data_IF_592965887099
#
_entry.id   IF_592965887099
#
_cell.length_a   1.000
_cell.length_b   1.000
_cell.length_c   1.000
_cell.angle_alpha   90.00
_cell.angle_beta   90.00
_cell.angle_gamma   90.00
#
_symmetry.space_group_name_H-M   'P 1'
#
loop_
_entity.id
_entity.type
_entity.pdbx_description
1 polymer ?
#
# COMPACT_ATOMS: atom_id res chain seq x y z
N UNK A 1 -23.19 -3.40 -12.18
CA UNK A 1 -24.14 -3.43 -10.69
C UNK A 1 -24.01 -3.11 -9.22
N UNK A 2 -24.25 -2.01 -8.77
CA UNK A 2 -23.57 -1.59 -7.11
C UNK A 2 -24.88 -0.77 -6.89
N UNK A 3 -24.98 -0.97 -5.72
CA UNK A 3 -25.61 -0.06 -4.44
C UNK A 3 -24.99 1.34 -4.17
N UNK A 4 -25.70 2.54 -4.49
CA UNK A 4 -25.07 3.80 -4.32
C UNK A 4 -25.03 4.21 -2.87
N UNK A 5 -23.64 5.30 -2.60
CA UNK A 5 -23.68 5.75 -1.05
C UNK A 5 -23.01 6.76 -1.10
N UNK A 6 -23.49 8.26 -0.63
CA UNK A 6 -22.98 9.70 -1.05
C UNK A 6 -22.62 10.06 0.48
N UNK A 7 -21.23 10.68 0.36
CA UNK A 7 -21.11 10.90 1.58
C UNK A 7 -21.67 12.26 1.75
N UNK A 8 -22.06 13.15 3.13
CA UNK A 8 -22.58 14.16 3.55
C UNK A 8 -22.05 14.70 4.32
N UNK A 9 -21.37 15.70 4.53
CA UNK A 9 -21.14 16.46 5.81
C UNK A 9 -20.16 15.33 6.36
N UNK A 10 -19.34 14.61 5.93
CA UNK A 10 -18.35 14.12 6.79
C UNK A 10 -18.82 12.07 7.11
N UNK A 11 -20.88 12.25 7.04
CA UNK A 11 -21.08 11.52 7.32
C UNK A 11 -21.70 10.25 6.10
N UNK A 12 -21.56 8.93 5.61
CA UNK A 12 -22.19 7.90 4.88
C UNK A 12 -23.49 7.99 4.59
N UNK A 13 -24.59 8.63 3.94
CA UNK A 13 -25.18 8.38 3.59
C UNK A 13 -25.56 7.00 2.58
N UNK A 14 -26.51 6.08 2.64
CA UNK A 14 -26.88 4.86 1.84
C UNK A 14 -27.99 5.22 0.90
N UNK A 15 -27.95 5.26 -0.57
CA UNK A 15 -29.20 5.71 -1.19
C UNK A 15 -29.70 4.79 -1.70
N UNK A 16 -29.74 3.11 -1.17
CA UNK A 16 -30.24 1.84 -1.76
C UNK A 16 -30.93 1.98 -3.18
N UNK A 17 -30.39 2.55 -3.77
CA UNK A 17 -30.67 2.52 -5.33
C UNK A 17 -29.49 1.67 -6.22
N UNK A 18 -30.28 1.00 -6.69
CA UNK A 18 -29.20 0.06 -7.97
C UNK A 18 -28.57 0.93 -9.02
N UNK A 19 -27.03 1.20 -9.11
CA UNK A 19 -26.69 1.71 -10.16
C UNK A 19 -25.78 1.06 -11.18
N UNK A 20 -26.10 1.52 -12.68
CA UNK A 20 -25.10 0.61 -13.47
C UNK A 20 -23.45 0.87 -13.36
N UNK A 21 -22.76 0.11 -13.65
CA UNK A 21 -21.48 0.23 -13.53
C UNK A 21 -20.91 -0.60 -12.28
N UNK A 22 -19.26 0.03 -12.22
CA UNK A 22 -18.64 -0.62 -10.94
C UNK A 22 -18.71 0.86 -10.40
N UNK A 23 -18.53 0.73 -8.48
CA UNK A 23 -18.39 1.61 -7.68
C UNK A 23 -17.13 2.08 -7.51
N UNK A 24 -17.29 3.10 -7.89
CA UNK A 24 -16.15 4.46 -8.21
C UNK A 24 -15.04 4.20 -7.25
N UNK A 25 -16.15 4.24 -5.64
CA UNK A 25 -14.68 3.99 -4.11
C UNK A 25 -15.39 3.00 -3.22
N UNK A 26 -14.21 2.44 -2.57
CA UNK A 26 -14.75 1.71 -1.28
C UNK A 26 -14.68 2.73 -0.20
N UNK A 27 -16.22 2.34 0.74
CA UNK A 27 -16.68 3.23 1.83
C UNK A 27 -16.30 2.41 2.99
N UNK A 28 -15.39 1.31 3.21
CA UNK A 28 -15.67 0.43 4.52
C UNK A 28 -14.77 1.52 5.83
N UNK A 29 -14.17 2.35 5.44
CA UNK A 29 -13.07 3.02 6.41
C UNK A 29 -14.61 3.71 6.97
N UNK A 30 -15.30 4.30 6.17
CA UNK A 30 -16.35 5.17 6.73
C UNK A 30 -17.23 4.09 7.23
N UNK A 31 -17.92 3.24 7.29
CA UNK A 31 -18.39 2.17 8.16
C UNK A 31 -18.38 1.62 8.63
N UNK A 32 -16.98 1.50 9.07
CA UNK A 32 -16.32 1.37 10.57
C UNK A 32 -16.23 2.03 11.41
N UNK A 33 -15.90 4.13 10.99
CA UNK A 33 -16.37 5.07 11.32
C UNK A 33 -17.51 4.65 11.86
N UNK A 34 -19.15 4.72 11.36
CA UNK A 34 -20.25 4.67 11.69
C UNK A 34 -20.12 2.70 12.73
N UNK A 35 -19.62 2.44 12.71
CA UNK A 35 -19.50 1.24 13.75
C UNK A 35 -18.96 1.28 15.23
N UNK A 36 -18.25 2.88 15.38
CA UNK A 36 -17.54 3.27 16.49
C UNK A 36 -16.46 2.63 16.75
N UNK A 37 -15.79 2.25 15.96
CA UNK A 37 -13.89 2.07 16.16
C UNK A 37 -13.13 3.14 16.86
N UNK A 38 -12.30 3.00 17.42
CA UNK A 38 -11.28 3.73 17.71
C UNK A 38 -10.52 5.15 16.66
N UNK A 39 -10.11 6.43 16.86
CA UNK A 39 -10.00 7.30 16.09
C UNK A 39 -8.70 6.67 15.58
N UNK A 40 -7.66 6.51 16.11
CA UNK A 40 -6.51 6.05 16.28
C UNK A 40 -6.18 5.14 15.33
N UNK A 41 -7.02 3.69 15.07
CA UNK A 41 -6.96 2.93 14.22
C UNK A 41 -7.77 3.43 12.68
N UNK A 42 -8.56 4.14 13.11
CA UNK A 42 -9.21 4.93 11.33
C UNK A 42 -7.94 5.94 10.81
N UNK A 43 -6.84 6.44 11.37
CA UNK A 43 -6.08 7.02 11.01
C UNK A 43 -5.21 6.06 10.31
N UNK A 44 -4.63 5.14 11.09
CA UNK A 44 -3.91 4.34 10.96
C UNK A 44 -4.37 3.57 9.00
N UNK A 45 -5.32 3.15 9.22
CA UNK A 45 -6.47 2.88 8.50
C UNK A 45 -6.27 3.91 7.01
N UNK A 46 -6.34 5.19 6.72
CA UNK A 46 -6.36 6.08 6.28
C UNK A 46 -4.83 5.93 5.25
N UNK A 47 -3.74 5.83 6.47
CA UNK A 47 -2.67 5.90 5.72
C UNK A 47 -2.23 4.94 5.06
N UNK A 48 -2.28 3.67 5.24
CA UNK A 48 -2.74 2.30 4.56
C UNK A 48 -2.92 2.71 3.61
N UNK A 49 -4.32 3.04 3.42
CA UNK A 49 -5.13 3.07 1.97
C UNK A 49 -4.33 4.03 1.41
N UNK A 50 -3.71 5.24 1.43
CA UNK A 50 -3.21 6.53 0.73
C UNK A 50 -2.12 5.35 0.09
N UNK A 51 -1.26 4.77 1.00
CA UNK A 51 0.06 4.19 0.35
C UNK A 51 -0.36 2.92 -0.99
N UNK A 52 -1.44 2.15 -0.47
CA UNK A 52 -2.06 1.55 -1.20
C UNK A 52 -2.76 1.41 -2.41
N UNK A 53 -3.16 3.06 -2.32
CA UNK A 53 -3.86 3.61 -3.71
C UNK A 53 -2.64 4.34 -4.24
N UNK A 54 -2.06 4.50 -3.96
CA UNK A 54 -0.84 5.51 -4.26
C UNK A 54 0.40 3.98 -5.25
N UNK A 55 0.70 3.30 -5.10
CA UNK A 55 1.27 2.22 -5.40
C UNK A 55 0.48 1.31 -6.31
N UNK A 56 -1.04 1.66 -6.80
CA UNK A 56 -1.83 0.80 -7.55
C UNK A 56 -1.59 2.22 -8.59
N UNK A 57 -0.89 2.42 -9.75
CA UNK A 57 -1.44 3.12 -10.62
C UNK A 57 -2.48 2.70 -11.83
N UNK A 58 -3.89 2.97 -11.75
CA UNK A 58 -4.95 3.19 -12.32
C UNK A 58 -5.25 2.27 -12.89
N UNK A 59 -6.40 1.36 -12.07
CA UNK A 59 -7.10 0.32 -12.65
C UNK A 59 -8.35 0.77 -13.16
N UNK A 60 -8.42 1.94 -12.86
CA UNK A 60 -9.90 3.11 -13.25
C UNK A 60 -10.46 3.69 -14.69
N UNK A 61 -9.55 2.72 -15.65
CA UNK A 61 -10.05 3.56 -16.97
C UNK A 61 -10.21 2.24 -17.67
N UNK A 62 -11.74 2.30 -18.55
CA UNK A 62 -12.52 1.41 -19.24
C UNK A 62 -12.14 0.91 -20.37
N UNK A 63 -11.47 -0.06 -20.46
CA UNK A 63 -11.36 -1.04 -21.98
C UNK A 63 -12.37 -1.42 -22.64
N UNK A 64 -12.86 -1.25 -23.00
CA UNK A 64 -14.04 -2.54 -24.05
C UNK A 64 -13.38 -3.26 -24.29
N UNK A 65 -13.78 -4.44 -23.69
CA UNK A 65 -13.58 -6.06 -24.05
C UNK A 65 -13.95 -6.37 -25.41
N UNK A 66 -14.14 -7.24 -25.90
CA UNK A 66 -13.30 -8.97 -25.91
C UNK A 66 -12.42 -8.99 -27.08
N UNK A 67 -11.30 -9.41 -26.24
CA UNK A 67 -10.64 -10.84 -26.34
C UNK A 67 -10.02 -11.51 -25.77
N UNK A 68 -10.34 -13.12 -25.68
CA UNK A 68 -9.73 -14.53 -25.06
C UNK A 68 -8.54 -14.31 -24.95
N UNK A 69 -7.61 -14.13 -24.47
CA UNK A 69 -6.36 -15.04 -24.44
C UNK A 69 -6.14 -15.20 -22.76
N UNK A 70 -5.98 -16.34 -22.15
CA UNK A 70 -6.24 -17.00 -20.59
C UNK A 70 -5.08 -16.77 -20.43
N UNK A 71 -4.36 -15.01 -19.64
CA UNK A 71 -3.90 -14.81 -18.83
C UNK A 71 -4.77 -14.53 -17.67
N UNK A 72 -4.73 -16.09 -16.81
CA UNK A 72 -5.27 -15.95 -15.83
C UNK A 72 -3.96 -15.31 -14.49
N UNK A 73 -4.14 -13.87 -14.25
CA UNK A 73 -3.46 -13.06 -13.08
C UNK A 73 -3.99 -13.93 -11.72
N UNK A 74 -2.71 -14.62 -11.80
CA UNK A 74 -2.64 -15.33 -10.58
C UNK A 74 -2.82 -14.44 -9.21
N UNK A 75 -4.53 -14.27 -8.91
CA UNK A 75 -4.94 -13.47 -7.73
C UNK A 75 -4.72 -13.81 -6.44
N UNK A 76 -3.66 -15.10 -6.19
CA UNK A 76 -2.68 -15.32 -4.78
C UNK A 76 -1.10 -15.58 -5.47
N UNK A 77 -0.92 -14.84 -5.77
CA UNK A 77 0.89 -14.41 -6.14
C UNK A 77 0.69 -13.77 -4.55
N UNK A 78 0.86 -14.27 -3.26
CA UNK A 78 2.26 -13.97 -2.56
C UNK A 78 3.00 -13.12 -2.64
N UNK A 79 3.04 -11.61 -2.34
CA UNK A 79 4.39 -10.87 -2.89
C UNK A 79 5.55 -11.44 -2.21
N UNK A 80 6.15 -12.21 -3.53
CA UNK A 80 7.34 -12.86 -3.35
C UNK A 80 7.92 -11.17 -2.68
N UNK A 81 8.65 -10.96 -1.47
CA UNK A 81 9.03 -9.79 -0.78
C UNK A 81 10.72 -9.52 -2.40
N UNK A 82 10.21 -8.45 -2.98
CA UNK A 82 10.47 -8.14 -4.19
C UNK A 82 11.88 -7.55 -3.30
N UNK A 83 13.05 -8.27 -3.39
CA UNK A 83 14.09 -7.68 -3.18
C UNK A 83 14.46 -6.39 -3.87
N UNK A 84 13.94 -5.44 -2.82
CA UNK A 84 14.92 -3.74 -3.37
C UNK A 84 16.15 -4.34 -2.29
N UNK A 85 16.84 -5.28 -2.93
CA UNK A 85 18.69 -5.93 -2.96
C UNK A 85 18.77 -4.62 -3.33
N UNK A 86 18.67 -3.67 -2.18
CA UNK A 86 19.61 -2.50 -1.82
C UNK A 86 20.98 -3.01 -1.84
N UNK A 87 21.91 -3.14 -2.47
CA UNK A 87 23.57 -2.99 -2.52
C UNK A 87 23.58 -2.57 -0.46
N UNK A 88 22.64 -1.88 -0.42
CA UNK A 88 23.17 -1.73 1.39
C UNK A 88 22.86 -2.47 2.30
N UNK A 89 21.52 -3.43 2.15
CA UNK A 89 20.74 -4.43 2.86
C UNK A 89 21.88 -5.72 2.74
N UNK A 90 22.18 -5.78 1.98
CA UNK A 90 23.29 -7.06 1.78
C UNK A 90 24.77 -6.94 2.57
N UNK A 91 25.12 -5.64 2.67
CA UNK A 91 25.96 -5.02 3.05
C UNK A 91 25.92 -5.22 4.87
N UNK A 92 24.67 -4.22 5.62
CA UNK A 92 24.39 -4.74 6.29
C UNK A 92 24.38 -5.98 6.91
N UNK A 93 23.02 -7.16 5.98
CA UNK A 93 23.50 -8.26 6.89
C UNK A 93 24.47 -9.00 7.10
N UNK A 94 25.65 -8.67 6.17
CA UNK A 94 27.14 -9.41 6.48
C UNK A 94 28.09 -8.65 7.29
N UNK A 95 27.43 -7.47 7.96
CA UNK A 95 27.93 -6.71 8.92
C UNK A 95 27.76 -7.52 10.64
N UNK A 96 29.00 -7.76 11.46
CA UNK A 96 29.32 -8.54 12.23
C UNK A 96 29.54 -7.60 13.49
N UNK A 97 28.49 -7.34 14.20
CA UNK A 97 28.78 -6.27 15.33
C UNK A 97 29.44 -7.01 16.44
N UNK A 98 29.04 -8.02 16.55
CA UNK A 98 29.99 -8.57 17.82
C UNK A 98 31.54 -9.07 17.71
N UNK A 99 31.97 -9.10 16.62
CA UNK A 99 33.42 -9.04 15.85
C UNK A 99 33.98 -7.71 15.01
N UNK A 100 33.20 -6.42 15.78
CA UNK A 100 33.68 -5.48 15.51
C UNK A 100 33.88 -4.14 16.26
N UNK A 101 34.93 -3.67 16.39
CA UNK A 101 35.29 -2.67 17.26
C UNK A 101 34.36 -1.51 16.89
N UNK A 102 34.13 -0.71 18.28
CA UNK A 102 33.13 0.32 18.00
C UNK A 102 33.75 1.53 17.51
N UNK A 103 34.91 2.25 16.77
CA UNK A 103 35.51 2.83 15.81
C UNK A 103 34.50 1.75 14.25
N UNK A 104 34.82 0.61 13.73
CA UNK A 104 34.60 0.30 13.11
C UNK A 104 33.30 0.17 12.75
N UNK A 105 32.48 0.26 13.54
CA UNK A 105 31.16 -0.16 13.50
C UNK A 105 30.40 1.61 13.07
N UNK A 106 31.04 2.53 13.21
CA UNK A 106 30.76 3.92 13.41
C UNK A 106 31.46 4.42 11.85
N UNK A 107 32.91 4.01 11.37
CA UNK A 107 32.97 4.00 9.79
C UNK A 107 31.46 3.40 9.30
N UNK A 108 31.32 2.31 9.54
CA UNK A 108 30.34 1.36 8.84
C UNK A 108 29.26 2.13 8.76
N UNK A 109 28.91 2.81 9.36
CA UNK A 109 27.28 3.77 9.49
C UNK A 109 27.50 4.94 8.66
N UNK A 110 28.77 5.60 8.74
CA UNK A 110 29.42 6.62 8.10
C UNK A 110 28.87 6.66 6.52
N UNK A 111 30.04 5.42 6.05
CA UNK A 111 30.05 4.80 4.72
C UNK A 111 28.14 4.69 4.35
N UNK A 112 27.44 4.20 5.03
CA UNK A 112 26.10 3.69 4.59
C UNK A 112 25.48 5.21 4.17
N UNK A 113 25.85 5.78 4.92
CA UNK A 113 25.07 7.65 5.25
C UNK A 113 25.41 7.86 3.81
N UNK A 114 26.86 8.06 3.60
CA UNK A 114 27.14 8.68 2.46
C UNK A 114 26.92 8.35 1.25
N UNK A 115 26.73 6.92 0.79
CA UNK A 115 26.17 5.95 0.09
C UNK A 115 24.58 6.54 -0.51
N UNK A 116 23.57 6.47 0.99
CA UNK A 116 22.47 7.31 0.47
C UNK A 116 22.46 8.58 0.36
N UNK A 117 23.17 9.96 0.70
CA UNK A 117 23.49 11.12 0.36
C UNK A 117 23.60 10.77 -1.22
N UNK A 118 24.31 10.24 -1.42
CA UNK A 118 25.03 10.70 -3.26
C UNK A 118 23.81 10.33 -4.13
N UNK A 119 22.79 9.81 -4.06
CA UNK A 119 21.81 9.37 -5.10
C UNK A 119 20.83 10.82 -4.69
#
# INVERSE_FOLDING_TARGET
VHVGAVEEHGNLVFLHKMMPGPADKSYGIHVAKLAGLPADLLARADTILKQLEADAPNKTAPAPAPQVEEQQLSLFEEPKPTPKNSPILTKLAKFDLMAATPMDAMNFIFDLQKHLKKK
#
